data_IF_240370263982
#
_entry.id   IF_240370263982
#
_cell.length_a   1.000
_cell.length_b   1.000
_cell.length_c   1.000
_cell.angle_alpha   90.00
_cell.angle_beta   90.00
_cell.angle_gamma   90.00
#
_symmetry.space_group_name_H-M   'P 1'
#
loop_
_entity.id
_entity.type
_entity.pdbx_description
1 polymer ?
#
# COMPACT_ATOMS: atom_id res chain seq x y z
N UNK A 1 -27.52 -23.13 -1.99
CA UNK A 1 -26.85 -24.61 -1.63
C UNK A 1 -26.04 -25.75 -2.88
N UNK A 2 -26.12 -26.35 -3.76
CA UNK A 2 -25.70 -26.98 -5.07
C UNK A 2 -24.70 -26.34 -5.56
N UNK A 3 -24.94 -24.83 -6.21
CA UNK A 3 -23.91 -24.19 -7.02
C UNK A 3 -23.39 -23.14 -6.12
N UNK A 4 -23.30 -23.19 -4.70
CA UNK A 4 -22.25 -22.83 -4.14
C UNK A 4 -21.04 -24.01 -3.55
N UNK A 5 -22.07 -25.28 -3.24
CA UNK A 5 -20.76 -26.37 -2.92
C UNK A 5 -20.21 -26.28 -4.22
N UNK A 6 -20.67 -26.72 -5.37
CA UNK A 6 -19.50 -26.92 -6.31
C UNK A 6 -18.96 -25.61 -6.68
N UNK A 7 -19.31 -24.20 -6.50
CA UNK A 7 -18.14 -23.28 -6.81
C UNK A 7 -17.00 -23.20 -5.38
N UNK A 8 -17.14 -23.80 -4.13
CA UNK A 8 -16.19 -23.95 -3.06
C UNK A 8 -15.09 -24.99 -3.66
N UNK A 9 -15.44 -26.29 -4.04
CA UNK A 9 -14.88 -27.46 -4.59
C UNK A 9 -13.73 -26.63 -5.81
N UNK A 10 -14.76 -26.11 -6.80
CA UNK A 10 -13.66 -25.16 -7.94
C UNK A 10 -12.81 -24.43 -7.51
N UNK A 11 -13.12 -23.59 -6.50
CA UNK A 11 -11.74 -22.70 -5.51
C UNK A 11 -11.24 -23.18 -5.22
N UNK A 12 -11.28 -24.29 -4.70
CA UNK A 12 -10.08 -24.96 -3.66
C UNK A 12 -9.32 -25.68 -4.80
N UNK A 13 -10.09 -26.48 -5.67
CA UNK A 13 -8.86 -27.31 -7.14
C UNK A 13 -8.67 -26.47 -7.79
N UNK A 14 -8.83 -25.01 -8.08
CA UNK A 14 -7.82 -24.47 -8.75
C UNK A 14 -6.87 -23.80 -7.72
N UNK A 15 -7.42 -23.16 -6.42
CA UNK A 15 -5.67 -22.83 -5.27
C UNK A 15 -4.71 -23.99 -5.52
N UNK A 16 -5.30 -25.46 -5.23
CA UNK A 16 -4.45 -26.38 -5.16
C UNK A 16 -3.78 -26.84 -6.35
N UNK A 17 -4.16 -26.73 -7.44
CA UNK A 17 -3.67 -27.01 -8.71
C UNK A 17 -1.92 -25.70 -8.74
N UNK A 18 -2.74 -24.58 -8.77
CA UNK A 18 -1.48 -23.44 -8.87
C UNK A 18 -0.44 -23.10 -7.64
N UNK A 19 -0.56 -24.05 -6.34
CA UNK A 19 0.30 -23.66 -5.21
C UNK A 19 1.72 -23.34 -5.66
N UNK A 20 2.61 -24.38 -6.24
CA UNK A 20 4.02 -24.85 -6.85
C UNK A 20 3.70 -23.43 -7.84
N UNK A 21 3.10 -23.14 -8.74
CA UNK A 21 3.27 -22.09 -9.84
C UNK A 21 3.49 -21.22 -9.09
N UNK A 22 2.42 -20.40 -8.27
CA UNK A 22 2.75 -19.47 -7.55
C UNK A 22 3.55 -19.13 -7.03
N UNK A 23 4.32 -19.54 -6.41
CA UNK A 23 5.88 -19.71 -5.40
C UNK A 23 6.83 -19.59 -5.80
N UNK A 24 7.03 -20.18 -7.24
CA UNK A 24 8.01 -19.88 -8.16
C UNK A 24 7.56 -18.33 -9.12
N UNK A 25 6.25 -18.21 -8.94
CA UNK A 25 6.14 -16.88 -10.07
C UNK A 25 6.55 -15.87 -9.04
N UNK A 26 6.42 -15.94 -8.08
CA UNK A 26 6.22 -14.83 -6.47
C UNK A 26 7.44 -14.46 -6.52
N UNK A 27 8.83 -15.93 -6.34
CA UNK A 27 10.15 -16.05 -6.51
C UNK A 27 10.68 -15.00 -7.44
N UNK A 28 10.44 -15.21 -8.85
CA UNK A 28 11.11 -14.67 -10.16
C UNK A 28 9.83 -13.10 -9.96
N UNK A 29 8.86 -12.94 -9.69
CA UNK A 29 8.74 -11.42 -9.30
C UNK A 29 9.52 -10.64 -8.04
N UNK A 30 9.86 -11.28 -7.68
CA UNK A 30 11.04 -10.80 -6.35
C UNK A 30 11.70 -10.57 -6.83
N UNK A 31 12.90 -11.39 -7.50
CA UNK A 31 14.03 -10.88 -8.41
C UNK A 31 14.27 -10.12 -9.12
N UNK A 32 13.48 -10.05 -10.14
CA UNK A 32 12.82 -9.03 -11.15
C UNK A 32 12.72 -7.42 -10.50
N UNK A 33 11.90 -7.78 -9.23
CA UNK A 33 12.07 -6.43 -8.54
C UNK A 33 13.52 -5.89 -7.48
N UNK A 34 14.29 -6.78 -6.96
CA UNK A 34 15.60 -6.85 -6.74
C UNK A 34 16.29 -6.27 -7.96
N UNK A 35 16.25 -6.56 -9.76
CA UNK A 35 17.13 -6.58 -10.10
C UNK A 35 18.76 -6.93 -9.80
N UNK A 36 19.76 -6.83 -10.79
CA UNK A 36 21.11 -7.49 -10.62
C UNK A 36 22.16 -5.94 -9.33
N UNK A 37 22.64 -6.87 -8.72
CA UNK A 37 23.32 -5.97 -7.80
C UNK A 37 24.12 -5.33 -8.67
N UNK A 38 24.46 -4.05 -8.84
CA UNK A 38 25.66 -3.68 -9.25
C UNK A 38 27.07 -3.33 -8.30
N UNK A 39 27.47 -4.42 -7.94
CA UNK A 39 28.61 -5.16 -6.91
C UNK A 39 29.59 -4.69 -8.31
N UNK A 40 29.98 -3.97 -8.67
CA UNK A 40 31.22 -4.36 -9.69
C UNK A 40 32.64 -3.96 -8.91
N UNK A 41 32.57 -5.70 -9.29
CA UNK A 41 34.33 -6.12 -8.80
C UNK A 41 35.22 -6.10 -10.10
N UNK A 42 35.08 -5.58 -11.36
CA UNK A 42 35.35 -5.56 -12.73
C UNK A 42 36.08 -3.95 -12.58
N UNK A 43 37.10 -4.21 -13.01
CA UNK A 43 38.11 -2.46 -13.31
C UNK A 43 37.42 -1.98 -14.55
N UNK A 44 36.96 -0.61 -14.16
CA UNK A 44 36.52 0.46 -15.04
C UNK A 44 36.22 0.26 -16.26
N UNK A 45 35.14 0.38 -16.50
CA UNK A 45 34.13 0.57 -17.72
C UNK A 45 32.78 0.87 -17.10
N UNK A 46 32.95 2.72 -17.58
CA UNK A 46 32.54 4.07 -16.90
C UNK A 46 30.77 3.91 -18.10
N UNK A 47 29.86 3.00 -17.73
CA UNK A 47 28.39 3.40 -18.05
C UNK A 47 27.76 3.78 -16.37
N UNK A 48 28.68 5.26 -16.24
CA UNK A 48 28.04 6.32 -15.20
C UNK A 48 26.71 6.24 -14.56
N UNK A 49 26.96 5.23 -13.51
CA UNK A 49 26.22 5.69 -12.01
C UNK A 49 26.84 6.80 -11.36
N UNK A 50 25.77 7.53 -10.73
CA UNK A 50 26.76 8.81 -10.56
C UNK A 50 27.12 8.67 -8.81
N UNK A 51 27.94 8.51 -8.84
CA UNK A 51 29.63 8.22 -7.55
C UNK A 51 28.83 8.71 -6.44
N UNK A 52 27.96 9.76 -6.14
CA UNK A 52 26.88 10.14 -5.25
C UNK A 52 26.14 8.85 -4.56
N UNK A 53 25.93 8.37 -5.44
CA UNK A 53 24.66 6.85 -4.40
C UNK A 53 25.39 6.21 -3.96
N UNK A 54 27.29 5.49 -4.04
CA UNK A 54 28.01 4.54 -3.07
C UNK A 54 28.10 5.18 -1.71
N UNK A 55 28.22 6.34 -1.75
CA UNK A 55 28.69 6.82 -0.33
C UNK A 55 27.72 7.76 0.62
N UNK A 56 26.57 7.54 0.27
CA UNK A 56 25.70 7.81 1.15
C UNK A 56 25.05 6.80 1.59
N UNK A 57 24.03 6.94 2.88
CA UNK A 57 23.25 5.96 3.39
C UNK A 57 22.15 5.82 2.70
N UNK A 58 21.68 4.63 2.64
CA UNK A 58 20.33 4.11 2.01
C UNK A 58 19.42 5.02 2.90
N UNK A 59 18.35 4.50 1.70
CA UNK A 59 17.07 5.57 2.26
C UNK A 59 15.66 5.09 2.02
N UNK A 60 14.92 4.33 3.24
CA UNK A 60 13.63 3.71 3.30
C UNK A 60 12.97 4.91 3.38
N UNK A 61 11.81 5.03 2.60
CA UNK A 61 10.38 5.76 2.23
C UNK A 61 9.13 4.87 2.51
N UNK A 62 8.96 5.59 3.19
CA UNK A 62 7.63 4.94 4.28
C UNK A 62 6.48 5.11 3.67
N UNK A 63 5.39 5.52 2.48
CA UNK A 63 4.42 5.65 2.11
C UNK A 63 3.29 5.24 3.28
N UNK A 64 2.54 6.04 3.81
CA UNK A 64 1.66 5.65 4.76
C UNK A 64 0.09 6.58 4.11
N UNK A 65 -1.02 5.84 4.56
CA UNK A 65 -2.06 6.68 4.04
C UNK A 65 -3.40 5.58 4.02
N UNK A 66 -4.51 5.85 4.31
CA UNK A 66 -5.41 5.06 4.55
C UNK A 66 -5.98 4.81 2.61
N UNK A 67 -6.64 3.56 2.48
CA UNK A 67 -7.02 2.88 1.34
C UNK A 67 -7.73 4.04 0.06
N UNK A 68 -7.47 4.52 -0.51
CA UNK A 68 -8.03 5.87 -1.83
C UNK A 68 -7.59 6.62 -1.42
N UNK A 69 -6.66 7.46 -0.88
CA UNK A 69 -6.11 8.66 0.02
C UNK A 69 -5.59 9.38 -0.79
N UNK A 70 -4.92 8.74 -2.34
CA UNK A 70 -3.83 9.14 -2.73
C UNK A 70 -2.34 8.99 -2.77
N UNK A 71 -1.76 8.18 -2.42
CA UNK A 71 -0.54 8.02 -2.22
C UNK A 71 -0.02 7.90 -3.18
N UNK A 72 -0.27 7.33 -4.71
CA UNK A 72 0.32 7.23 -6.02
C UNK A 72 0.40 8.54 -6.46
N UNK A 73 -0.31 9.51 -6.37
CA UNK A 73 -0.83 11.13 -6.71
C UNK A 73 1.07 12.00 -6.28
N UNK A 74 0.90 11.25 -4.78
CA UNK A 74 2.06 12.33 -4.37
C UNK A 74 3.54 11.27 -4.25
N UNK A 75 3.25 10.20 -4.53
CA UNK A 75 4.45 9.39 -4.78
C UNK A 75 5.25 9.82 -5.72
N UNK A 76 4.20 10.20 -7.37
CA UNK A 76 4.71 11.20 -8.71
C UNK A 76 5.21 12.31 -8.40
N UNK A 77 5.19 12.85 -7.52
CA UNK A 77 5.55 14.40 -7.24
C UNK A 77 6.89 14.03 -6.33
N UNK A 78 6.85 13.04 -5.71
CA UNK A 78 8.17 12.74 -4.84
C UNK A 78 9.45 12.18 -5.51
N UNK A 79 8.83 11.37 -6.59
CA UNK A 79 9.52 10.73 -7.90
C UNK A 79 10.55 11.81 -8.30
N UNK A 80 10.13 13.42 -8.52
CA UNK A 80 10.54 14.13 -9.87
C UNK A 80 11.62 14.64 -8.59
N UNK A 81 11.23 14.63 -7.30
CA UNK A 81 12.32 15.64 -6.81
C UNK A 81 13.83 15.34 -6.92
N UNK A 82 14.75 15.98 -6.77
CA UNK A 82 16.39 15.79 -7.32
C UNK A 82 17.04 14.55 -6.96
N UNK A 83 16.68 14.30 -5.58
CA UNK A 83 17.16 13.06 -4.80
C UNK A 83 16.72 11.30 -5.48
N UNK A 84 15.40 11.54 -5.55
CA UNK A 84 14.22 10.63 -6.63
C UNK A 84 14.40 10.43 -7.78
N UNK A 85 14.46 11.48 -8.61
CA UNK A 85 14.91 11.37 -9.81
C UNK A 85 16.14 10.76 -10.31
N UNK A 86 17.38 11.08 -9.21
CA UNK A 86 18.20 10.14 -9.39
C UNK A 86 18.38 8.66 -9.42
N UNK A 87 17.81 8.31 -8.18
CA UNK A 87 17.84 6.96 -7.11
C UNK A 87 16.70 6.41 -7.84
N UNK A 88 15.42 6.49 -8.69
CA UNK A 88 14.37 5.64 -8.73
C UNK A 88 14.20 4.40 -9.87
N UNK A 89 15.63 4.72 -10.41
CA UNK A 89 15.89 3.57 -11.78
C UNK A 89 16.77 2.08 -10.66
N UNK A 90 17.27 2.63 -9.14
CA UNK A 90 18.06 1.99 -8.39
C UNK A 90 17.38 1.28 -7.77
N UNK A 91 16.06 1.96 -6.87
CA UNK A 91 15.14 2.07 -5.60
C UNK A 91 14.53 0.59 -6.10
N UNK A 92 14.67 -0.38 -4.81
CA UNK A 92 13.10 -1.14 -4.85
C UNK A 92 11.84 -0.61 -4.29
N UNK A 93 10.87 -1.18 -5.25
CA UNK A 93 9.70 -0.30 -4.70
C UNK A 93 8.69 -1.81 -4.44
N UNK A 94 8.63 -1.70 -3.31
CA UNK A 94 7.54 -2.94 -2.13
C UNK A 94 6.31 -2.21 -1.65
N UNK A 95 5.80 -2.99 -2.69
CA UNK A 95 3.46 -2.47 -2.72
C UNK A 95 2.94 -3.84 -2.83
N UNK A 96 2.55 -4.65 -1.94
CA UNK A 96 2.03 -5.72 -1.95
C UNK A 96 0.56 -5.79 -2.94
N UNK A 97 -0.12 -4.97 -3.05
CA UNK A 97 -1.12 -4.59 -3.84
C UNK A 97 -0.37 -4.91 -5.74
N UNK A 98 0.69 -4.92 -6.42
CA UNK A 98 1.22 -5.23 -7.12
C UNK A 98 1.69 -6.50 -7.39
N UNK A 99 1.84 -7.50 -6.08
CA UNK A 99 1.95 -9.04 -6.37
C UNK A 99 0.84 -9.36 -6.51
N UNK A 100 -0.49 -9.35 -6.02
CA UNK A 100 -1.76 -9.31 -5.90
C UNK A 100 -2.32 -9.50 -7.82
N UNK A 101 -1.58 -8.75 -8.53
CA UNK A 101 -1.45 -8.66 -9.94
C UNK A 101 -0.97 -9.70 -10.87
N UNK A 102 0.20 -10.04 -10.50
CA UNK A 102 0.97 -10.97 -10.69
C UNK A 102 0.31 -12.29 -10.03
N UNK A 103 -0.06 -12.79 -9.45
CA UNK A 103 -0.55 -13.57 -9.02
C UNK A 103 -1.57 -14.55 -9.85
N UNK A 104 -1.01 -15.49 -9.78
CA UNK A 104 -1.51 -16.69 -11.00
C UNK A 104 -2.96 -17.43 -10.58
N UNK A 105 -2.94 -17.49 -9.41
CA UNK A 105 -4.42 -17.20 -9.13
C UNK A 105 -5.31 -16.19 -9.00
N UNK A 106 -4.85 -15.27 -8.42
CA UNK A 106 -5.58 -13.99 -8.83
C UNK A 106 -6.13 -13.78 -10.69
N UNK A 107 -5.10 -13.84 -11.29
CA UNK A 107 -5.15 -14.34 -13.03
C UNK A 107 -6.63 -15.09 -13.15
N UNK A 108 -6.24 -16.31 -12.97
CA UNK A 108 -6.50 -17.67 -13.12
C UNK A 108 -8.31 -17.23 -12.72
N UNK A 109 -8.86 -16.99 -11.83
CA UNK A 109 -10.27 -16.43 -10.75
C UNK A 109 -10.51 -15.07 -11.72
N UNK A 110 -9.95 -13.95 -11.99
CA UNK A 110 -10.25 -12.70 -12.36
C UNK A 110 -10.95 -12.66 -13.73
N UNK A 111 -10.24 -14.00 -14.64
CA UNK A 111 -10.54 -14.04 -16.30
C UNK A 111 -11.48 -14.95 -16.48
N UNK A 112 -12.29 -15.14 -15.15
CA UNK A 112 -13.80 -16.44 -15.34
C UNK A 112 -14.75 -15.63 -15.31
N UNK A 113 -14.82 -14.14 -15.02
CA UNK A 113 -15.80 -13.84 -15.39
C UNK A 113 -16.64 -13.53 -13.94
N UNK A 114 -16.41 -13.83 -13.00
CA UNK A 114 -17.54 -14.14 -12.02
C UNK A 114 -17.09 -12.96 -11.13
N UNK A 115 -17.32 -11.64 -11.30
CA UNK A 115 -17.68 -10.46 -10.53
C UNK A 115 -18.29 -10.34 -8.80
N UNK A 116 -18.96 -11.52 -8.99
CA UNK A 116 -19.21 -11.52 -6.99
C UNK A 116 -18.29 -12.02 -6.44
N UNK A 117 -17.15 -12.84 -6.68
CA UNK A 117 -16.18 -13.44 -6.49
C UNK A 117 -14.89 -12.69 -6.09
N UNK A 118 -14.99 -11.51 -7.02
CA UNK A 118 -14.14 -10.58 -6.79
C UNK A 118 -13.18 -10.34 -5.66
N UNK A 119 -13.73 -9.97 -4.73
CA UNK A 119 -13.71 -9.65 -3.24
C UNK A 119 -12.80 -10.77 -2.06
N UNK A 120 -13.50 -12.03 -2.29
CA UNK A 120 -13.25 -12.93 -1.73
C UNK A 120 -11.64 -13.61 -2.39
N UNK A 121 -11.68 -13.15 -4.02
CA UNK A 121 -10.19 -13.71 -4.83
C UNK A 121 -9.45 -12.92 -4.16
N UNK A 122 -9.31 -11.95 -4.02
CA UNK A 122 -8.33 -10.74 -3.03
C UNK A 122 -8.15 -11.27 -1.91
N UNK A 123 -9.23 -11.35 -0.82
CA UNK A 123 -9.15 -12.02 0.29
C UNK A 123 -8.04 -13.14 0.17
N UNK A 124 -7.99 -14.03 -0.39
CA UNK A 124 -7.50 -15.40 -0.23
C UNK A 124 -5.64 -14.89 -1.00
N UNK A 125 -5.26 -14.27 -2.01
CA UNK A 125 -4.17 -14.06 -2.69
C UNK A 125 -3.39 -12.65 -1.08
N UNK A 126 -4.38 -12.34 -0.39
CA UNK A 126 -3.98 -11.34 0.19
C UNK A 126 -2.41 -11.43 1.20
N UNK A 127 -2.99 -12.66 2.00
CA UNK A 127 -1.64 -12.94 2.83
C UNK A 127 -0.59 -13.39 1.98
N UNK A 128 -0.38 -13.90 1.02
CA UNK A 128 0.88 -14.44 0.14
C UNK A 128 1.52 -13.18 -0.60
N UNK A 129 0.70 -12.23 -0.83
CA UNK A 129 1.12 -10.78 -1.50
C UNK A 129 2.05 -10.64 -0.49
N UNK A 130 1.12 -10.06 0.93
CA UNK A 130 2.07 -9.57 2.15
C UNK A 130 3.07 -10.63 2.72
N UNK A 131 3.09 -11.79 1.73
CA UNK A 131 4.34 -12.48 2.75
C UNK A 131 5.80 -12.23 1.79
N UNK A 132 4.96 -12.13 0.30
CA UNK A 132 6.37 -11.89 -0.85
C UNK A 132 6.58 -10.28 -0.74
N UNK A 133 6.17 -9.59 -0.51
CA UNK A 133 6.58 -7.84 -0.33
C UNK A 133 7.30 -7.79 1.31
N UNK A 134 6.62 -8.72 1.99
CA UNK A 134 7.60 -8.53 3.24
C UNK A 134 8.99 -9.32 2.98
N UNK A 135 9.15 -10.28 2.27
CA UNK A 135 10.13 -11.17 1.76
C UNK A 135 11.21 -9.98 1.10
N UNK A 136 10.13 -9.23 -0.03
CA UNK A 136 11.30 -8.28 -0.84
C UNK A 136 11.61 -7.04 -0.31
N UNK A 137 11.27 -6.66 0.94
CA UNK A 137 11.70 -5.72 1.97
C UNK A 137 12.73 -5.89 2.42
N UNK A 138 12.90 -7.04 3.61
CA UNK A 138 13.93 -7.84 4.39
C UNK A 138 14.85 -7.88 3.41
N UNK A 139 15.00 -8.38 2.22
CA UNK A 139 16.25 -8.46 1.02
C UNK A 139 16.49 -7.25 0.69
N UNK A 140 15.87 -6.65 0.86
CA UNK A 140 16.28 -5.46 0.07
C UNK A 140 16.90 -4.36 0.88
N UNK A 141 16.28 -4.67 2.06
CA UNK A 141 16.71 -3.54 3.43
C UNK A 141 18.32 -4.39 3.95
N UNK A 142 18.65 -5.01 3.60
CA UNK A 142 19.62 -6.43 3.87
C UNK A 142 21.08 -5.72 3.32
N UNK A 143 20.29 -5.62 1.85
CA UNK A 143 21.38 -5.31 0.75
C UNK A 143 21.42 -3.73 0.57
N UNK A 144 20.90 -3.18 1.61
CA UNK A 144 21.37 -1.33 2.07
C UNK A 144 20.98 -0.40 0.78
N UNK A 145 20.00 -1.05 0.00
CA UNK A 145 19.19 -0.69 -1.06
C UNK A 145 18.08 0.47 -0.59
N UNK A 146 18.16 1.56 -1.95
CA UNK A 146 16.96 2.76 -1.56
C UNK A 146 15.77 2.10 -1.72
N UNK A 147 14.74 1.84 -0.49
CA UNK A 147 13.85 1.50 -0.44
C UNK A 147 12.52 2.40 -0.80
N UNK A 148 11.66 2.15 -1.25
CA UNK A 148 10.21 2.63 -1.44
C UNK A 148 8.85 1.87 -0.82
N UNK A 149 8.37 1.73 -0.02
CA UNK A 149 7.26 0.88 0.96
C UNK A 149 5.97 1.67 0.62
N UNK A 150 5.49 1.35 -0.05
CA UNK A 150 4.05 1.59 -0.16
C UNK A 150 3.07 0.93 0.71
N UNK A 151 2.44 1.42 1.67
CA UNK A 151 1.70 0.49 2.38
C UNK A 151 0.63 1.55 2.94
N UNK A 152 -0.39 1.02 3.80
CA UNK A 152 -1.23 1.73 4.56
C UNK A 152 -0.40 2.08 5.63
N UNK A 153 0.31 1.68 6.61
CA UNK A 153 0.64 2.15 7.95
C UNK A 153 -0.23 2.05 8.59
N UNK A 154 -0.98 1.12 8.58
CA UNK A 154 -2.62 0.98 9.54
C UNK A 154 -2.10 0.25 10.90
N UNK A 155 -1.03 -0.59 10.73
CA UNK A 155 -0.78 -1.53 11.92
C UNK A 155 0.75 -1.49 12.61
N UNK A 156 -0.02 -0.64 13.85
CA UNK A 156 1.51 0.12 14.45
C UNK A 156 2.73 -0.96 14.80
N UNK A 157 2.72 -2.20 15.37
CA UNK A 157 4.08 -3.09 15.47
C UNK A 157 4.37 -3.06 14.34
N UNK A 158 3.53 -3.62 13.06
CA UNK A 158 4.22 -3.93 12.08
C UNK A 158 5.54 -3.15 11.44
N UNK A 159 5.01 -1.36 11.56
CA UNK A 159 5.64 -0.10 11.71
C UNK A 159 7.08 -0.16 12.42
N UNK A 160 6.49 -0.34 13.61
CA UNK A 160 7.81 0.13 14.87
C UNK A 160 8.72 -1.28 14.58
N UNK A 161 8.35 -2.29 14.20
CA UNK A 161 8.97 -3.51 14.10
C UNK A 161 10.32 -3.01 12.68
N UNK A 162 9.39 -3.16 12.03
CA UNK A 162 10.17 -2.47 10.24
C UNK A 162 11.14 -1.20 10.55
N UNK A 163 10.76 -0.38 10.91
CA UNK A 163 11.70 1.02 11.34
C UNK A 163 12.92 0.66 12.10
N UNK A 164 12.61 -0.19 13.37
CA UNK A 164 13.74 -1.17 14.25
C UNK A 164 14.42 -1.32 13.75
N UNK A 165 13.80 -2.71 12.37
CA UNK A 165 15.07 -3.74 11.77
C UNK A 165 15.56 -2.78 10.82
N UNK A 166 14.89 -1.69 10.01
CA UNK A 166 15.79 -0.81 9.22
C UNK A 166 16.89 -0.07 10.01
N UNK A 167 16.75 0.63 11.12
CA UNK A 167 17.69 1.07 11.80
C UNK A 167 19.30 -0.27 12.17
N UNK A 168 18.87 -1.26 12.20
CA UNK A 168 19.74 -2.49 12.59
C UNK A 168 20.57 -3.13 11.65
N UNK A 169 19.55 -2.89 10.59
CA UNK A 169 19.96 -4.06 9.24
C UNK A 169 21.67 -3.62 9.02
N UNK A 170 22.17 -2.19 8.91
CA UNK A 170 23.19 -2.13 9.38
C UNK A 170 24.38 -2.61 9.91
N UNK A 171 23.96 -3.27 11.08
CA UNK A 171 24.88 -4.21 11.94
C UNK A 171 24.39 -5.93 11.83
N UNK A 172 23.47 -6.55 11.26
CA UNK A 172 23.02 -7.72 11.66
C UNK A 172 22.14 -8.05 10.36
N UNK A 173 22.08 -8.88 9.73
CA UNK A 173 21.13 -9.44 8.63
C UNK A 173 19.69 -10.06 9.81
N UNK A 174 18.49 -9.46 8.93
CA UNK A 174 17.91 -9.43 9.57
C UNK A 174 16.63 -10.82 8.39
N UNK A 175 15.78 -11.53 8.61
CA UNK A 175 15.00 -12.57 8.28
C UNK A 175 13.46 -12.30 8.53
N UNK A 176 12.06 -12.91 7.92
CA UNK A 176 10.89 -12.51 8.09
C UNK A 176 10.87 -13.61 9.54
N UNK A 177 9.76 -13.39 10.24
CA UNK A 177 9.88 -13.55 11.53
C UNK A 177 8.47 -14.49 11.29
N UNK A 178 7.90 -14.91 12.50
CA UNK A 178 6.11 -15.59 12.17
C UNK A 178 5.40 -14.67 12.29
N UNK A 179 5.39 -13.43 11.69
CA UNK A 179 4.17 -12.48 11.67
C UNK A 179 3.17 -12.40 12.68
N UNK A 180 2.02 -12.19 12.45
CA UNK A 180 0.76 -12.33 13.85
C UNK A 180 0.25 -13.40 13.73
N UNK A 181 0.13 -14.73 14.74
CA UNK A 181 -0.30 -15.65 14.90
C UNK A 181 -1.03 -15.44 16.30
N UNK A 182 -2.02 -16.06 16.16
CA UNK A 182 -3.14 -16.24 17.33
C UNK A 182 -3.36 -17.84 17.50
N UNK A 183 -2.80 -18.26 19.20
CA UNK A 183 -2.69 -19.70 19.44
C UNK A 183 -3.57 -20.01 19.45
N UNK A 184 -4.26 -21.43 20.24
CA UNK A 184 -5.53 -22.24 20.30
C UNK A 184 -5.78 -21.63 21.75
N UNK A 185 -4.98 -21.57 22.38
CA UNK A 185 -4.59 -21.30 23.99
C UNK A 185 -5.07 -19.29 23.98
N UNK A 186 -5.52 -18.91 22.90
CA UNK A 186 -5.50 -17.39 22.85
C UNK A 186 -4.20 -16.72 23.17
N UNK A 187 -2.89 -17.44 23.13
CA UNK A 187 -1.43 -16.68 22.86
C UNK A 187 -1.50 -15.66 21.53
N UNK A 188 -1.05 -14.66 21.58
CA UNK A 188 -0.54 -13.70 20.52
C UNK A 188 0.70 -13.68 20.34
N UNK A 189 1.34 -14.17 19.16
CA UNK A 189 2.49 -13.99 19.21
C UNK A 189 2.59 -12.92 17.24
N UNK A 190 3.49 -11.88 17.73
CA UNK A 190 3.57 -10.63 16.87
C UNK A 190 4.83 -10.22 16.94
N UNK A 191 5.96 -11.06 15.97
CA UNK A 191 7.26 -10.88 15.55
C UNK A 191 7.30 -11.19 13.54
N UNK A 192 7.69 -9.51 13.62
CA UNK A 192 7.29 -10.15 11.86
C UNK A 192 8.76 -10.09 11.62
N UNK A 193 10.12 -9.63 12.29
CA UNK A 193 11.44 -9.44 11.72
C UNK A 193 12.14 -10.21 12.91
N UNK A 194 13.25 -11.52 12.80
CA UNK A 194 13.96 -12.35 13.28
C UNK A 194 15.70 -11.59 12.84
N UNK A 195 15.98 -11.63 13.37
CA UNK A 195 17.77 -11.22 13.77
C UNK A 195 18.39 -12.74 12.65
N UNK A 196 19.05 -12.61 12.22
CA UNK A 196 19.77 -13.70 11.58
C UNK A 196 21.02 -14.38 12.78
N UNK A 197 21.38 -15.10 13.46
CA UNK A 197 22.36 -15.74 14.40
C UNK A 197 23.65 -15.11 13.41
N UNK A 198 24.83 -15.15 14.43
CA UNK A 198 26.40 -15.14 13.64
C UNK A 198 27.23 -16.62 13.03
N UNK A 199 26.00 -17.35 13.72
CA UNK A 199 26.77 -19.17 14.00
C UNK A 199 26.00 -19.59 12.10
N UNK A 200 25.01 -18.73 11.38
CA UNK A 200 24.43 -18.55 9.99
C UNK A 200 25.59 -18.21 9.01
N UNK A 201 26.23 -17.39 9.41
CA UNK A 201 26.25 -16.00 8.45
C UNK A 201 28.16 -16.57 8.17
N UNK A 202 28.33 -16.83 6.74
CA UNK A 202 29.53 -17.38 6.46
C UNK A 202 30.56 -16.71 6.89
N UNK A 203 32.14 -17.16 7.15
CA UNK A 203 32.99 -16.34 7.28
C UNK A 203 33.63 -15.20 6.64
N UNK A 204 32.76 -15.08 5.42
CA UNK A 204 33.43 -14.02 4.20
C UNK A 204 32.16 -13.13 4.74
N UNK A 205 31.27 -12.98 5.32
CA UNK A 205 29.80 -11.88 5.61
C UNK A 205 30.39 -10.96 6.81
N UNK A 206 31.32 -11.64 8.10
CA UNK A 206 31.88 -10.52 8.73
C UNK A 206 32.72 -9.15 8.45
N UNK A 207 33.48 -9.33 7.58
CA UNK A 207 34.20 -8.78 6.86
C UNK A 207 32.88 -7.41 6.19
N UNK A 208 32.23 -7.27 5.55
CA UNK A 208 31.23 -6.50 5.15
C UNK A 208 30.37 -6.20 5.90
N UNK A 209 30.04 -6.56 6.72
CA UNK A 209 28.99 -5.88 8.26
C UNK A 209 29.82 -4.36 7.64
N UNK A 210 31.08 -4.19 8.59
CA UNK A 210 32.13 -2.83 8.52
C UNK A 210 31.79 -1.89 7.31
N UNK A 211 30.99 -2.32 6.12
CA UNK A 211 30.89 -1.34 4.97
C UNK A 211 29.47 -0.93 4.82
N UNK A 212 28.25 -1.45 5.77
CA UNK A 212 26.95 -1.07 5.70
C UNK A 212 27.05 0.35 6.03
N UNK A 213 26.20 0.99 5.60
CA UNK A 213 25.63 2.29 6.13
C UNK A 213 24.09 2.12 7.18
N UNK A 214 24.06 3.13 8.28
CA UNK A 214 22.77 2.95 8.86
C UNK A 214 21.55 3.64 7.77
N UNK A 215 20.64 3.35 7.58
CA UNK A 215 19.16 3.57 7.13
C UNK A 215 18.84 5.11 7.52
N UNK A 216 18.65 5.89 6.23
CA UNK A 216 17.96 7.23 6.59
C UNK A 216 16.26 7.08 5.91
N UNK A 217 15.65 6.87 7.00
CA UNK A 217 14.41 6.91 7.34
C UNK A 217 13.15 8.20 7.19
N UNK A 218 12.54 7.91 5.72
CA UNK A 218 11.91 9.08 5.25
C UNK A 218 10.43 8.39 5.57
N UNK A 219 8.86 9.25 6.53
CA UNK A 219 7.61 8.89 6.35
C UNK A 219 7.13 9.91 5.66
N UNK A 220 6.23 9.51 4.77
CA UNK A 220 5.05 10.57 4.13
C UNK A 220 3.97 9.96 3.89
N UNK A 221 3.18 10.80 5.13
CA UNK A 221 1.94 10.76 5.49
C UNK A 221 0.85 10.94 4.25
N UNK A 222 -0.24 10.29 4.05
CA UNK A 222 -1.12 11.70 2.98
C UNK A 222 -2.96 10.69 3.58
N UNK A 223 -3.32 11.99 3.64
CA UNK A 223 -4.86 11.76 4.54
C UNK A 223 -5.86 12.37 3.70
N UNK A 224 -6.60 12.20 3.64
CA UNK A 224 -7.59 12.37 3.27
C UNK A 224 -9.22 12.48 3.73
N UNK A 225 -10.15 12.86 3.63
CA UNK A 225 -12.01 13.09 4.21
C UNK A 225 -12.23 11.41 3.65
N UNK A 226 -12.84 10.57 4.82
CA UNK A 226 -13.13 9.39 4.05
C UNK A 226 -14.15 9.06 3.67
N UNK A 227 -15.21 9.81 3.36
CA UNK A 227 -16.20 10.03 2.03
C UNK A 227 -15.39 10.33 0.58
N UNK A 228 -14.52 11.01 0.32
CA UNK A 228 -13.76 11.15 -0.70
C UNK A 228 -12.85 9.82 -1.24
N UNK A 229 -12.18 9.39 0.30
CA UNK A 229 -11.36 8.00 -0.30
C UNK A 229 -12.32 6.46 -0.79
N UNK A 230 -13.74 6.53 0.07
CA UNK A 230 -14.67 5.43 -0.84
C UNK A 230 -15.58 6.11 -1.79
N UNK A 231 -15.48 6.84 -2.74
CA UNK A 231 -15.83 7.37 -3.56
C UNK A 231 -15.03 7.52 -4.53
N UNK A 232 -13.27 7.45 -4.08
CA UNK A 232 -12.59 6.84 -5.28
C UNK A 232 -11.97 5.33 -5.20
N UNK A 233 -12.87 4.55 -4.09
CA UNK A 233 -12.42 3.50 -3.60
C UNK A 233 -13.82 2.95 -4.81
N UNK A 234 -14.70 3.37 -4.95
CA UNK A 234 -15.71 2.41 -5.85
C UNK A 234 -15.32 3.03 -6.94
N UNK A 235 -15.15 4.44 -7.25
CA UNK A 235 -14.56 4.56 -8.68
C UNK A 235 -13.55 3.75 -9.05
N UNK A 236 -12.45 3.39 -8.62
CA UNK A 236 -11.25 2.52 -8.78
C UNK A 236 -12.02 1.24 -9.10
N UNK A 237 -12.83 0.65 -8.40
CA UNK A 237 -13.91 -0.51 -8.47
C UNK A 237 -14.11 -0.77 -9.65
N UNK A 238 -14.45 0.06 -10.19
CA UNK A 238 -15.64 0.38 -11.26
C UNK A 238 -14.21 0.21 -12.77
N UNK A 239 -13.54 0.68 -12.93
CA UNK A 239 -12.07 0.97 -13.53
C UNK A 239 -11.60 -0.25 -14.04
N UNK A 240 -11.26 -0.79 -12.49
CA UNK A 240 -9.90 -1.44 -12.91
C UNK A 240 -10.58 -2.76 -12.58
N UNK A 241 -11.35 -2.98 -11.98
CA UNK A 241 -12.37 -4.29 -11.24
C UNK A 241 -11.51 -4.54 -9.60
N UNK A 242 -11.09 -3.44 -9.19
CA UNK A 242 -11.33 -3.43 -7.97
C UNK A 242 -11.15 -2.74 -6.62
N UNK A 243 -11.94 -3.67 -6.32
CA UNK A 243 -12.92 -3.68 -4.77
C UNK A 243 -12.36 -3.60 -3.70
N UNK A 244 -12.67 -2.74 -2.58
CA UNK A 244 -12.20 -3.02 -1.24
C UNK A 244 -13.04 -2.78 -0.17
N UNK A 245 -13.88 -3.60 0.73
CA UNK A 245 -14.38 -3.39 1.76
C UNK A 245 -14.48 -2.14 2.32
N UNK A 246 -16.03 -1.74 2.45
CA UNK A 246 -15.58 0.03 3.07
C UNK A 246 -15.23 0.45 4.44
N UNK A 247 -15.89 -0.79 5.20
CA UNK A 247 -15.22 -1.05 6.75
C UNK A 247 -13.42 -0.99 7.03
N UNK A 248 -13.41 -1.80 5.97
CA UNK A 248 -11.60 -1.88 5.99
C UNK A 248 -10.88 -0.79 5.56
N UNK A 249 -11.55 -0.02 4.83
CA UNK A 249 -11.05 1.31 4.09
C UNK A 249 -10.99 2.31 5.26
N UNK A 250 -12.07 2.41 5.93
CA UNK A 250 -12.29 3.21 7.02
C UNK A 250 -11.63 2.59 7.98
N UNK A 251 -11.32 1.70 8.46
CA UNK A 251 -10.15 1.58 9.54
C UNK A 251 -9.25 1.30 9.14
N UNK A 252 -8.32 1.47 8.00
CA UNK A 252 -7.29 1.91 7.61
C UNK A 252 -7.01 2.98 7.73
N UNK A 253 -7.83 4.26 7.52
CA UNK A 253 -8.00 5.53 7.80
C UNK A 253 -7.59 6.08 9.11
N UNK A 254 -8.43 5.37 9.77
CA UNK A 254 -8.81 5.56 11.38
C UNK A 254 -7.44 5.06 11.86
N UNK A 255 -7.10 4.01 11.60
CA UNK A 255 -5.53 3.24 12.15
C UNK A 255 -4.09 3.93 11.68
N UNK A 256 -4.31 4.64 10.90
CA UNK A 256 -2.75 5.41 9.75
C UNK A 256 -3.09 6.91 10.88
N UNK A 257 -4.16 7.21 10.79
CA UNK A 257 -3.88 8.63 10.87
C UNK A 257 -4.36 8.78 12.84
N UNK A 258 -4.73 7.69 13.40
CA UNK A 258 -3.98 7.72 14.87
C UNK A 258 -2.89 7.53 15.19
N UNK A 259 -1.63 6.59 14.71
CA UNK A 259 -0.36 6.80 14.59
C UNK A 259 0.47 7.55 14.30
N UNK A 260 -0.08 8.18 13.34
CA UNK A 260 0.75 9.26 12.30
C UNK A 260 1.90 9.86 13.32
N UNK A 261 1.24 10.16 14.22
CA UNK A 261 2.12 11.29 15.39
C UNK A 261 3.21 10.37 16.14
N UNK A 262 3.16 8.97 16.54
CA UNK A 262 3.92 8.44 17.05
C UNK A 262 5.12 7.73 15.90
N UNK A 263 5.02 7.58 14.82
CA UNK A 263 5.83 7.09 13.47
C UNK A 263 6.51 8.27 13.21
N UNK A 264 5.87 9.71 13.11
CA UNK A 264 7.00 10.92 13.40
C UNK A 264 8.30 10.85 14.37
N UNK A 265 7.71 10.46 15.56
CA UNK A 265 8.81 9.89 16.21
C UNK A 265 10.41 9.84 16.13
N UNK A 266 9.83 8.46 15.29
CA UNK A 266 10.49 7.61 14.98
C UNK A 266 11.58 7.57 14.05
N UNK A 267 11.22 8.43 12.60
CA UNK A 267 11.82 8.64 11.42
C UNK A 267 12.65 9.92 11.89
N UNK A 268 13.48 10.04 10.53
CA UNK A 268 14.16 11.41 10.98
C UNK A 268 13.49 12.16 9.64
N UNK A 269 13.08 11.99 8.58
CA UNK A 269 12.17 13.10 8.58
C UNK A 269 10.68 12.17 8.19
N UNK A 270 9.82 13.21 8.30
CA UNK A 270 8.46 13.44 7.96
C UNK A 270 7.64 14.30 6.90
N UNK A 271 6.43 13.60 5.92
CA UNK A 271 5.62 14.89 5.68
C UNK A 271 4.40 14.67 5.22
N UNK A 272 3.52 15.25 5.73
CA UNK A 272 2.25 15.10 5.81
C UNK A 272 1.14 15.76 4.73
N UNK A 273 0.32 14.82 3.32
CA UNK A 273 -0.14 15.79 2.46
C UNK A 273 -1.59 15.32 2.66
N UNK A 274 -2.32 16.38 2.29
CA UNK A 274 -3.89 16.25 2.31
C UNK A 274 -4.43 16.27 0.61
N UNK A 275 -4.98 15.18 0.34
CA UNK A 275 -5.12 15.20 -0.95
C UNK A 275 -7.22 15.59 -1.12
N UNK A 276 -7.42 16.50 -0.05
CA UNK A 276 -9.20 17.05 0.23
C UNK A 276 -9.44 17.51 -1.32
N UNK A 277 -8.38 18.47 -1.90
CA UNK A 277 -8.79 19.60 -2.64
C UNK A 277 -8.61 18.43 -4.37
N UNK A 278 -9.76 19.13 -4.98
CA UNK A 278 -9.14 18.48 -6.66
C UNK A 278 -8.10 19.19 -7.10
N UNK A 279 -6.72 18.55 -7.23
CA UNK A 279 -5.60 19.06 -7.91
C UNK A 279 -4.46 18.17 -7.55
N UNK A 280 -3.34 19.13 -7.25
CA UNK A 280 -2.02 19.03 -6.34
C UNK A 280 -2.15 18.51 -4.95
N UNK A 281 -1.45 17.55 -4.45
CA UNK A 281 -1.84 17.23 -2.96
C UNK A 281 -1.43 18.63 -1.86
N UNK A 282 -1.31 18.96 -1.41
CA UNK A 282 -1.51 20.28 -0.09
C UNK A 282 -0.51 19.87 0.61
N UNK A 283 0.84 19.97 0.92
CA UNK A 283 1.34 19.47 2.32
C UNK A 283 0.99 20.32 3.57
N UNK A 284 1.06 19.74 4.27
CA UNK A 284 -0.20 20.38 5.71
C UNK A 284 0.98 19.94 7.48
N UNK A 285 2.19 18.66 6.76
CA UNK A 285 2.83 19.06 8.02
C UNK A 285 4.30 18.58 7.60
N UNK A 286 5.33 18.98 8.33
CA UNK A 286 6.53 18.59 7.93
C UNK A 286 7.67 18.36 9.05
N UNK A 287 8.37 17.88 9.08
CA UNK A 287 9.45 17.62 10.38
C UNK A 287 10.94 17.17 9.35
N UNK A 288 11.62 17.76 9.90
CA UNK A 288 12.99 17.56 9.42
C UNK A 288 14.14 16.94 10.29
N UNK A 289 14.71 16.16 10.47
CA UNK A 289 15.78 15.34 11.79
C UNK A 289 15.03 15.18 13.03
N UNK A 290 15.55 16.21 13.83
CA UNK A 290 15.29 16.28 15.42
C UNK A 290 14.60 16.96 15.65
N UNK A 291 13.71 17.55 14.73
CA UNK A 291 12.67 18.97 15.02
C UNK A 291 11.24 18.28 15.38
N UNK A 292 10.70 18.99 15.91
CA UNK A 292 8.93 18.55 16.38
C UNK A 292 8.29 18.55 15.02
N UNK A 293 7.29 18.27 14.35
CA UNK A 293 6.31 18.17 13.60
C UNK A 293 5.65 19.31 13.10
N UNK A 294 6.06 20.46 11.94
CA UNK A 294 5.57 21.71 12.18
C UNK A 294 4.40 21.01 11.04
N UNK A 295 3.03 21.93 11.59
CA UNK A 295 1.90 21.58 10.94
C UNK A 295 0.73 22.96 10.75
N UNK A 296 0.30 22.97 9.52
CA UNK A 296 -0.16 23.88 8.63
C UNK A 296 -1.70 23.67 10.02
N UNK A 297 -1.97 25.13 10.82
CA UNK A 297 -3.10 24.68 11.62
C UNK A 297 -4.17 25.12 11.39
N UNK A 298 -4.57 24.97 10.16
CA UNK A 298 -6.26 25.50 9.35
C UNK A 298 -6.34 24.09 8.72
N UNK A 299 -5.26 23.08 8.41
CA UNK A 299 -5.50 22.02 7.71
C UNK A 299 -5.57 20.72 8.25
N UNK A 300 -4.61 20.65 9.37
CA UNK A 300 -4.27 19.93 10.11
C UNK A 300 -5.27 18.83 10.92
N UNK A 301 -6.35 19.73 10.90
CA UNK A 301 -7.72 19.80 11.72
C UNK A 301 -8.23 17.86 11.02
N UNK A 302 -8.37 17.93 9.50
CA UNK A 302 -8.12 16.66 8.79
C UNK A 302 -7.86 15.65 9.30
N UNK A 303 -6.71 15.09 9.86
CA UNK A 303 -5.70 14.25 10.41
C UNK A 303 -6.64 13.60 11.76
N UNK A 304 -6.82 14.41 12.62
CA UNK A 304 -7.26 14.53 13.71
C UNK A 304 -9.29 13.92 13.60
N UNK A 305 -10.02 14.71 12.60
CA UNK A 305 -11.02 13.91 12.32
C UNK A 305 -11.40 12.57 11.50
N UNK A 306 -10.35 12.63 11.11
CA UNK A 306 -9.99 11.04 10.17
C UNK A 306 -9.23 10.32 11.64
N UNK A 307 -8.79 10.33 12.63
CA UNK A 307 -8.41 9.62 13.71
C UNK A 307 -9.73 9.04 14.85
N UNK A 308 -11.20 10.13 14.89
CA UNK A 308 -11.76 9.99 15.50
C UNK A 308 -13.29 9.36 14.45
N UNK A 309 -12.79 8.73 12.86
CA UNK A 309 -13.60 7.98 12.16
C UNK A 309 -14.62 6.93 12.99
N UNK A 310 -16.05 6.84 12.55
CA UNK A 310 -16.56 5.74 13.02
C UNK A 310 -16.03 4.59 11.73
N UNK A 311 -15.72 4.02 12.01
CA UNK A 311 -15.53 2.38 11.17
C UNK A 311 -16.65 1.71 11.17
N UNK A 312 -17.68 1.40 11.63
CA UNK A 312 -19.21 0.70 11.58
C UNK A 312 -19.43 1.53 11.44
N UNK A 313 -19.74 2.89 10.35
CA UNK A 313 -21.07 3.85 10.20
C UNK A 313 -21.57 2.80 8.76
N UNK A 314 -22.58 2.99 9.20
CA UNK A 314 -23.62 2.52 7.63
C UNK A 314 -24.18 3.74 6.80
N UNK A 315 -23.89 4.60 7.11
CA UNK A 315 -24.29 5.93 5.80
C UNK A 315 -23.48 6.75 6.47
N UNK A 316 -23.01 7.96 5.25
CA UNK A 316 -22.04 9.05 5.55
C UNK A 316 -22.50 9.82 6.64
N UNK A 317 -23.58 10.15 7.02
CA UNK A 317 -23.93 10.81 8.60
C UNK A 317 -23.13 10.18 9.73
N UNK A 318 -23.45 8.86 9.76
CA UNK A 318 -22.40 8.39 10.96
C UNK A 318 -21.20 8.03 10.98
N UNK A 319 -20.18 8.39 9.76
CA UNK A 319 -18.60 8.46 9.69
C UNK A 319 -18.29 9.41 10.80
N UNK A 320 -18.61 10.44 11.04
CA UNK A 320 -17.89 11.74 12.35
C UNK A 320 -19.56 11.76 13.20
N UNK A 321 -18.66 11.96 14.33
CA UNK A 321 -19.94 11.95 15.41
C UNK A 321 -20.85 13.57 15.37
N UNK A 322 -20.24 14.68 14.70
CA UNK A 322 -20.78 15.88 14.21
C UNK A 322 -22.22 16.03 13.17
N UNK A 323 -22.15 14.36 12.62
CA UNK A 323 -22.78 14.34 11.25
C UNK A 323 -22.89 14.51 10.72
N UNK A 324 -21.41 15.89 10.25
CA UNK A 324 -20.86 15.90 8.98
C UNK A 324 -20.07 15.77 8.15
N UNK A 325 -20.15 15.00 6.98
CA UNK A 325 -19.46 14.21 6.40
C UNK A 325 -18.26 15.00 6.01
N UNK A 326 -18.05 15.96 6.33
CA UNK A 326 -16.53 16.37 5.57
C UNK A 326 -16.21 17.78 6.34
N UNK A 327 -16.40 18.17 8.01
CA UNK A 327 -16.14 19.20 8.87
C UNK A 327 -16.35 20.34 8.52
N UNK A 328 -17.61 21.07 7.60
CA UNK A 328 -18.03 22.00 7.57
C UNK A 328 -17.59 23.61 6.90
N UNK A 329 -16.47 23.38 6.32
CA UNK A 329 -16.13 23.96 5.45
C UNK A 329 -16.54 23.95 3.98
N UNK A 330 -16.62 24.31 3.32
CA UNK A 330 -17.77 24.04 1.63
C UNK A 330 -17.36 22.80 1.18
N UNK A 331 -17.67 21.45 1.28
CA UNK A 331 -17.18 20.73 1.55
C UNK A 331 -17.41 19.79 -0.10
N UNK A 332 -16.54 19.32 -0.75
CA UNK A 332 -16.65 18.45 -2.32
C UNK A 332 -17.63 17.32 -1.94
N UNK A 333 -17.90 17.45 -0.68
CA UNK A 333 -19.59 16.77 -0.84
C UNK A 333 -20.60 17.63 -0.82
N UNK A 334 -20.69 18.71 -0.51
CA UNK A 334 -21.57 19.22 -0.79
C UNK A 334 -21.61 20.04 -2.00
N UNK A 335 -21.02 20.42 -2.29
CA UNK A 335 -20.43 21.11 -3.88
C UNK A 335 -20.73 19.96 -4.90
N UNK A 336 -20.63 18.78 -4.62
CA UNK A 336 -21.21 17.92 -5.75
C UNK A 336 -22.61 17.49 -5.87
N UNK A 337 -23.03 17.12 -4.66
CA UNK A 337 -24.73 16.77 -4.24
C UNK A 337 -25.44 17.93 -4.68
N UNK A 338 -24.95 19.60 -3.97
CA UNK A 338 -25.80 20.36 -4.70
C UNK A 338 -25.80 21.08 -5.59
N UNK A 339 -24.84 20.60 -6.49
CA UNK A 339 -24.19 21.03 -8.18
C UNK A 339 -25.46 21.05 -8.60
N UNK A 340 -25.51 21.93 -9.78
CA UNK A 340 -26.71 22.37 -10.81
C UNK A 340 -26.16 21.15 -11.66
N UNK A 341 -25.51 20.44 -12.09
CA UNK A 341 -24.99 19.93 -13.23
C UNK A 341 -25.66 18.46 -12.71
N UNK A 342 -25.46 18.56 -11.34
CA UNK A 342 -25.65 16.81 -10.61
C UNK A 342 -26.73 16.06 -11.54
N UNK A 343 -28.44 16.71 -11.78
CA UNK A 343 -29.39 16.33 -12.32
C UNK A 343 -29.28 15.87 -13.40
N UNK A 344 -28.86 16.97 -14.39
CA UNK A 344 -28.75 16.19 -15.86
C UNK A 344 -27.80 15.11 -16.09
N UNK A 345 -26.54 15.27 -15.00
CA UNK A 345 -25.73 14.43 -15.42
C UNK A 345 -26.09 12.83 -14.89
N UNK A 346 -27.02 12.65 -13.79
CA UNK A 346 -27.92 12.02 -13.72
C UNK A 346 -28.70 11.33 -14.42
N UNK A 347 -29.00 11.63 -15.48
CA UNK A 347 -30.30 11.39 -16.13
C UNK A 347 -29.15 10.99 -17.64
N UNK A 348 -28.45 12.06 -18.22
CA UNK A 348 -27.81 11.25 -18.88
C UNK A 348 -27.00 9.72 -18.71
N UNK A 349 -26.67 9.52 -17.87
CA UNK A 349 -25.75 8.35 -16.86
C UNK A 349 -26.63 7.10 -16.93
N UNK A 350 -28.09 7.39 -16.30
CA UNK A 350 -28.92 6.53 -16.35
C UNK A 350 -29.51 6.38 -17.71
N UNK A 351 -29.73 7.20 -18.67
CA UNK A 351 -30.05 6.86 -20.39
C UNK A 351 -29.25 5.91 -20.73
N UNK A 352 -27.43 6.31 -20.69
CA UNK A 352 -26.57 5.55 -21.48
C UNK A 352 -26.66 4.25 -20.27
N UNK A 353 -26.52 3.60 -19.06
CA UNK A 353 -26.56 2.46 -18.59
C UNK A 353 -28.10 1.91 -19.38
N UNK A 354 -29.12 2.27 -19.07
CA UNK A 354 -30.42 1.35 -19.74
C UNK A 354 -30.36 0.91 -21.62
N UNK A 355 -29.48 2.24 -21.91
CA UNK A 355 -29.51 1.83 -23.56
C UNK A 355 -28.20 0.85 -23.94
N UNK A 356 -26.97 0.18 -23.27
CA UNK A 356 -26.03 -0.48 -22.78
C UNK A 356 -26.92 -1.60 -21.99
N UNK A 357 -27.70 -1.88 -21.44
CA UNK A 357 -28.38 -3.22 -20.85
C UNK A 357 -28.97 -3.89 -21.69
N UNK A 358 -29.78 -2.86 -22.04
CA UNK A 358 -30.31 -3.63 -23.47
C UNK A 358 -30.03 -3.81 -24.98
N UNK A 359 -28.45 -3.82 -24.78
CA UNK A 359 -27.91 -4.18 -25.75
C UNK A 359 -27.36 -5.05 -25.58
N UNK A 360 -26.98 -5.24 -24.14
CA UNK A 360 -26.39 -6.95 -23.57
C UNK A 360 -27.59 -7.73 -23.35
N UNK A 361 -28.88 -7.33 -23.58
CA UNK A 361 -29.51 -8.62 -23.38
C UNK A 361 -30.32 -9.16 -24.59
N UNK A 362 -29.76 -8.08 -25.64
CA UNK A 362 -30.00 -8.70 -26.66
C UNK A 362 -29.03 -9.91 -27.53
N UNK A 363 -27.64 -9.17 -27.34
CA UNK A 363 -26.60 -10.03 -27.37
C UNK A 363 -26.84 -11.26 -27.11
N UNK A 364 -27.08 -11.18 -25.55
CA UNK A 364 -27.01 -12.84 -25.15
C UNK A 364 -28.74 -13.80 -25.99
N UNK A 365 -29.48 -12.86 -26.07
CA UNK A 365 -30.67 -13.54 -27.13
C UNK A 365 -30.00 -14.53 -27.99
N UNK A 366 -28.97 -13.47 -28.55
CA UNK A 366 -28.53 -13.95 -30.07
C UNK A 366 -27.48 -14.96 -30.23
N UNK A 367 -26.99 -15.21 -28.81
CA UNK A 367 -26.07 -15.87 -28.90
C UNK A 367 -26.45 -17.66 -27.90
N UNK A 368 -27.56 -17.16 -27.42
CA UNK A 368 -28.23 -18.59 -27.52
C UNK A 368 -29.71 -19.23 -27.82
N UNK A 369 -29.37 -18.90 -29.74
CA UNK A 369 -30.44 -19.48 -30.73
C UNK A 369 -29.29 -19.74 -32.07
#
# INVERSE_FOLDING_TARGET
>A
MVLEATREQRFERVTRSLKVTRFFSTLVEELKAIGPSSRDDSPRNDVMVPVAHCNRSPVLLLMGGGMGAGKSTVLKDILKEAFWSGASANSVVVEADAFKETDVIYRAISSRGHHNDMLRTAELVHQSSLDAASSLLVTALNEGRDVIMDGTLSWEPFVEQTIAMARDVHRQRYRMGRGYKVSDDGTITEEYWEPVEAEDSSTEEENEATGRKPYRIELVGVVCDAYLAVVRGIRRAVITGRAVRVKSQLQSHKRFATAFRSYCSLVDNARLYSTNTLGSAKLIGWKDGGSNLLVDPEEIGCLERVSSLNEEADCVHELYADGQPTGGSSSVWQDLVMSPSRAPTQRELKAAIEKGEARFQTRIAVAAG
#
